data_IF_528048976807
#
_entry.id   IF_528048976807
#
_cell.length_a   1.000
_cell.length_b   1.000
_cell.length_c   1.000
_cell.angle_alpha   90.00
_cell.angle_beta   90.00
_cell.angle_gamma   90.00
#
_symmetry.space_group_name_H-M   'P 1'
#
loop_
_entity.id
_entity.type
_entity.pdbx_description
1 polymer ?
#
# COMPACT_ATOMS: atom_id res chain seq x y z
N UNK A 1 8.27 13.96 24.93
CA UNK A 1 7.30 13.64 23.89
C UNK A 1 8.54 13.88 22.47
N UNK A 2 8.63 13.67 21.78
CA UNK A 2 9.68 14.38 20.51
C UNK A 2 8.55 14.74 19.41
N UNK A 3 8.78 15.70 19.18
CA UNK A 3 8.28 16.49 17.58
C UNK A 3 8.22 15.24 17.21
N UNK A 4 7.87 14.29 16.17
CA UNK A 4 7.98 13.60 14.85
C UNK A 4 7.95 14.65 13.49
N UNK A 5 7.01 15.63 13.49
CA UNK A 5 7.01 16.65 12.02
C UNK A 5 6.67 17.77 12.47
N UNK A 6 7.93 18.34 12.81
CA UNK A 6 7.87 20.10 13.15
C UNK A 6 6.55 20.87 12.21
N UNK A 7 6.50 20.84 10.96
CA UNK A 7 5.87 21.21 9.86
C UNK A 7 4.69 20.83 9.71
N UNK A 8 3.79 19.89 10.31
CA UNK A 8 2.51 19.27 10.70
C UNK A 8 1.41 20.50 10.63
N UNK A 9 0.42 20.39 9.94
CA UNK A 9 0.01 20.95 9.12
C UNK A 9 -1.43 20.53 9.25
N UNK A 10 -3.01 21.40 9.53
CA UNK A 10 -4.42 20.79 9.03
C UNK A 10 -4.57 19.85 7.98
N UNK A 11 -3.77 20.33 7.25
CA UNK A 11 -4.37 19.91 5.31
C UNK A 11 -3.59 18.53 5.35
N UNK A 12 -2.28 18.47 6.23
CA UNK A 12 -1.24 17.18 5.93
C UNK A 12 -2.20 16.28 7.20
N UNK A 13 -2.61 16.69 7.98
CA UNK A 13 -3.23 15.43 8.71
C UNK A 13 -4.36 14.73 7.82
N UNK A 14 -5.43 15.83 7.51
CA UNK A 14 -7.05 15.27 6.84
C UNK A 14 -6.27 14.68 6.11
N UNK A 15 -5.28 15.02 5.12
CA UNK A 15 -4.62 14.02 3.55
C UNK A 15 -4.35 12.37 4.64
N UNK A 16 -3.49 12.74 5.67
CA UNK A 16 -3.22 11.27 5.99
C UNK A 16 -4.62 10.76 6.47
N UNK A 17 -5.37 10.87 7.28
CA UNK A 17 -6.61 10.64 7.75
C UNK A 17 -7.21 9.96 6.55
N UNK A 18 -7.78 10.38 5.23
CA UNK A 18 -8.18 10.56 3.74
C UNK A 18 -7.70 9.24 3.24
N UNK A 19 -6.16 9.03 3.45
CA UNK A 19 -5.86 8.29 2.18
C UNK A 19 -5.67 6.62 3.27
N UNK A 20 -5.81 6.78 4.62
CA UNK A 20 -6.10 6.08 5.93
C UNK A 20 -7.68 4.67 5.80
N UNK A 21 -8.27 6.16 5.14
CA UNK A 21 -9.95 5.69 4.74
C UNK A 21 -10.32 5.31 3.57
N UNK A 22 -9.28 5.70 2.54
CA UNK A 22 -9.17 5.01 1.49
C UNK A 22 -9.01 3.81 1.23
N UNK A 23 -7.61 3.57 2.11
CA UNK A 23 -7.03 1.76 1.83
C UNK A 23 -8.01 1.03 2.83
N UNK A 24 -8.37 1.29 3.64
CA UNK A 24 -9.29 0.78 4.42
C UNK A 24 -10.49 0.38 3.96
N UNK A 25 -11.26 0.65 3.41
CA UNK A 25 -12.01 1.31 2.26
C UNK A 25 -12.10 -0.55 1.34
N UNK A 26 -10.42 0.46 0.44
CA UNK A 26 -10.25 -1.08 -0.57
C UNK A 26 -10.22 -2.41 0.13
N UNK A 27 -9.67 -2.28 1.17
CA UNK A 27 -9.71 -3.96 2.04
C UNK A 27 -10.83 -4.36 2.61
N UNK A 28 -11.55 -3.51 3.05
CA UNK A 28 -12.89 -3.77 3.32
C UNK A 28 -13.88 -4.55 2.26
N UNK A 29 -13.94 -3.59 1.10
CA UNK A 29 -14.52 -4.20 0.13
C UNK A 29 -14.25 -5.86 -0.54
N UNK A 30 -12.91 -5.92 -0.25
CA UNK A 30 -12.42 -7.59 -0.70
C UNK A 30 -12.80 -8.36 0.48
N UNK A 31 -12.83 -8.02 1.40
CA UNK A 31 -13.31 -8.95 2.65
C UNK A 31 -14.57 -9.30 2.32
N UNK A 32 -15.59 -7.65 2.34
CA UNK A 32 -17.06 -8.41 2.48
C UNK A 32 -17.11 -9.30 0.22
N UNK A 33 -16.18 -8.66 -0.63
CA UNK A 33 -16.71 -9.13 -1.77
C UNK A 33 -16.16 -10.85 -2.13
N UNK A 34 -15.16 -11.51 -1.03
CA UNK A 34 -15.23 -12.47 -0.56
C UNK A 34 -15.99 -13.43 0.35
N UNK A 35 -16.88 -12.86 1.03
CA UNK A 35 -17.56 -13.60 1.73
C UNK A 35 -19.06 -13.60 1.01
N UNK A 36 -19.61 -12.23 0.15
CA UNK A 36 -20.53 -12.38 -0.76
C UNK A 36 -20.42 -13.49 -1.69
N UNK A 37 -19.43 -13.85 -2.14
CA UNK A 37 -19.51 -14.90 -3.31
C UNK A 37 -19.98 -16.47 -2.82
N UNK A 38 -20.30 -16.38 -1.92
CA UNK A 38 -20.78 -17.79 -1.24
C UNK A 38 -19.93 -18.75 -1.38
N UNK A 39 -18.77 -19.06 -2.03
CA UNK A 39 -17.55 -19.69 -1.53
C UNK A 39 -16.92 -20.57 -0.26
N UNK A 40 -17.23 -21.46 -0.14
CA UNK A 40 -17.13 -22.16 1.63
C UNK A 40 -15.94 -21.05 2.25
N UNK A 41 -16.46 -21.32 3.41
CA UNK A 41 -15.36 -20.66 4.88
C UNK A 41 -14.06 -20.28 4.47
N UNK A 42 -13.54 -22.01 3.90
CA UNK A 42 -11.92 -21.65 3.38
C UNK A 42 -11.08 -20.72 2.43
N UNK A 43 -12.06 -19.99 1.80
CA UNK A 43 -11.89 -19.00 0.50
C UNK A 43 -12.39 -17.11 1.08
N UNK A 44 -12.29 -17.17 2.30
CA UNK A 44 -12.47 -15.83 2.27
C UNK A 44 -11.59 -15.23 2.76
N UNK A 45 -11.57 -13.59 1.82
CA UNK A 45 -10.10 -13.12 1.72
C UNK A 45 -9.66 -12.57 2.94
N UNK A 46 -8.42 -13.12 3.32
CA UNK A 46 -7.61 -12.44 4.40
C UNK A 46 -6.89 -10.94 4.16
N UNK A 47 -7.37 -10.09 5.12
CA UNK A 47 -6.71 -8.94 4.98
C UNK A 47 -5.48 -8.85 5.12
N UNK A 48 -4.08 -8.05 4.14
CA UNK A 48 -2.97 -7.95 4.51
C UNK A 48 -2.81 -6.55 5.19
N UNK A 49 -3.65 -6.20 5.94
CA UNK A 49 -3.27 -4.79 6.76
C UNK A 49 -3.23 -5.71 7.99
N UNK A 50 -2.15 -5.18 8.78
CA UNK A 50 -1.87 -5.85 9.56
C UNK A 50 -2.69 -5.30 10.83
N UNK A 51 -3.34 -3.80 11.00
CA UNK A 51 -3.87 -3.23 11.78
C UNK A 51 -5.41 -3.50 11.50
N UNK A 52 -5.50 -3.98 9.98
CA UNK A 52 -7.15 -4.14 10.31
C UNK A 52 -8.20 -3.83 10.97
N UNK A 53 -7.98 -5.06 11.94
CA UNK A 53 -8.97 -4.91 13.08
C UNK A 53 -8.71 -4.67 14.07
N UNK A 54 -7.64 -3.62 14.45
CA UNK A 54 -7.32 -2.95 15.28
C UNK A 54 -8.41 -1.30 15.06
N UNK A 55 -8.43 -1.27 13.39
CA UNK A 55 -9.03 0.19 13.22
C UNK A 55 -10.47 0.42 13.50
N UNK A 56 -10.44 1.65 14.20
CA UNK A 56 -12.11 2.16 14.70
C UNK A 56 -13.14 2.50 13.15
N UNK A 57 -12.52 2.19 12.26
CA UNK A 57 -13.07 2.69 11.18
C UNK A 57 -14.34 1.58 10.79
N UNK A 58 -14.15 0.40 11.00
CA UNK A 58 -15.43 -0.56 10.39
C UNK A 58 -16.47 -0.22 10.75
N UNK A 59 -16.79 0.59 12.07
CA UNK A 59 -18.08 1.08 12.06
C UNK A 59 -18.53 2.26 11.66
N UNK A 60 -17.86 3.27 11.10
CA UNK A 60 -17.94 4.38 10.99
C UNK A 60 -17.86 4.39 9.55
N UNK A 61 -17.71 3.39 8.56
CA UNK A 61 -17.83 2.98 7.07
C UNK A 61 -19.30 2.41 6.63
N UNK A 62 -20.22 2.00 7.78
CA UNK A 62 -21.23 1.63 7.37
C UNK A 62 -21.95 3.33 6.91
N UNK A 63 -23.14 3.07 5.61
CA UNK A 63 -23.86 3.79 4.78
C UNK A 63 -24.60 4.54 5.84
N UNK A 64 -23.84 5.64 6.51
CA UNK A 64 -25.32 6.54 7.00
C UNK A 64 -26.43 7.26 5.68
N UNK A 65 -26.54 6.11 5.55
CA UNK A 65 -28.40 6.64 4.45
C UNK A 65 -27.61 7.56 3.31
N UNK A 66 -27.53 6.63 2.18
CA UNK A 66 -27.35 6.67 1.04
C UNK A 66 -27.23 8.42 0.43
N UNK A 67 -25.75 9.07 0.32
CA UNK A 67 -26.13 10.41 -0.32
C UNK A 67 -24.89 9.63 -1.52
N UNK A 68 -25.33 8.99 -2.53
CA UNK A 68 -24.62 8.69 -3.92
C UNK A 68 -23.69 9.79 -4.09
N UNK A 69 -22.67 9.22 -3.74
CA UNK A 69 -21.37 9.49 -4.80
C UNK A 69 -20.57 8.58 -4.72
N UNK A 70 -21.30 8.17 -6.38
CA UNK A 70 -19.86 6.79 -6.76
C UNK A 70 -18.71 7.37 -7.34
N UNK A 71 -17.54 7.27 -6.69
CA UNK A 71 -16.07 7.59 -6.82
C UNK A 71 -15.60 6.26 -6.80
N UNK A 72 -15.55 6.19 -8.43
CA UNK A 72 -14.50 5.81 -9.24
C UNK A 72 -13.66 4.79 -8.77
N UNK A 73 -13.64 3.80 -9.80
CA UNK A 73 -12.63 2.40 -9.66
C UNK A 73 -11.62 2.65 -10.42
N UNK A 74 -10.49 3.41 -9.43
CA UNK A 74 -9.44 3.53 -10.39
C UNK A 74 -8.33 2.09 -9.91
N UNK A 75 -8.06 1.53 -11.56
CA UNK A 75 -7.28 0.63 -11.62
C UNK A 75 -6.28 0.76 -10.73
N UNK A 76 -5.70 -0.56 -10.07
CA UNK A 76 -4.40 -0.85 -9.47
C UNK A 76 -3.15 -0.30 -10.09
N UNK A 77 -1.93 0.73 -9.38
CA UNK A 77 -1.18 0.85 -9.79
C UNK A 77 -0.15 0.64 -8.25
N UNK A 78 0.46 -0.09 -8.03
CA UNK A 78 1.55 -0.67 -7.08
C UNK A 78 2.68 0.24 -7.25
N UNK A 79 2.66 1.71 -6.81
CA UNK A 79 3.81 2.17 -6.68
C UNK A 79 4.45 2.67 -5.05
N UNK A 80 4.37 1.77 -4.50
CA UNK A 80 4.83 2.08 -2.99
C UNK A 80 6.10 2.36 -3.18
N UNK A 81 6.93 3.58 -3.62
CA UNK A 81 8.50 3.94 -3.63
C UNK A 81 8.85 3.84 -2.18
N UNK A 82 9.92 2.56 -2.19
CA UNK A 82 10.73 2.37 -1.24
C UNK A 82 11.88 3.46 -1.63
N UNK A 83 11.95 4.47 -0.29
CA UNK A 83 13.48 5.07 -0.44
C UNK A 83 14.49 4.63 0.21
N UNK A 84 15.27 3.60 -0.78
CA UNK A 84 16.96 3.22 -0.30
C UNK A 84 17.38 4.58 -0.03
N UNK A 85 18.36 4.35 1.33
CA UNK A 85 19.43 5.55 1.40
C UNK A 85 20.30 4.96 1.07
N UNK A 86 20.79 6.14 -0.07
CA UNK A 86 22.09 6.42 -0.81
C UNK A 86 23.52 5.92 0.25
N UNK A 87 24.12 4.44 0.20
CA UNK A 87 25.28 4.62 0.77
C UNK A 87 26.08 4.52 -0.46
N UNK A 88 26.85 5.74 -0.62
CA UNK A 88 27.93 5.97 -1.64
C UNK A 88 29.30 5.31 -1.36
N UNK A 89 29.74 4.20 -1.94
CA UNK A 89 30.70 4.10 -2.00
C UNK A 89 31.74 3.40 -3.84
N UNK A 90 32.90 3.84 -3.86
CA UNK A 90 32.79 4.04 -5.50
C UNK A 90 33.73 2.34 -5.56
N UNK A 91 33.57 2.13 -6.99
CA UNK A 91 34.77 1.37 -7.58
C UNK A 91 34.52 0.11 -8.27
N UNK A 92 34.29 1.33 -10.05
CA UNK A 92 34.58 0.08 -11.37
C UNK A 92 35.49 0.91 -12.14
N UNK A 93 36.48 0.10 -12.16
CA UNK A 93 37.38 0.02 -13.28
C UNK A 93 37.00 -1.58 -13.95
N UNK A 94 35.76 -1.33 -14.95
CA UNK A 94 35.96 -2.70 -15.70
C UNK A 94 36.79 -2.42 -17.40
N UNK A 95 37.79 -3.22 -17.50
CA UNK A 95 38.28 -3.90 -19.08
C UNK A 95 38.20 -4.84 -18.84
N UNK A 96 37.81 -5.35 -19.73
CA UNK A 96 38.12 -6.45 -20.96
C UNK A 96 38.82 -7.63 -20.82
N UNK A 97 37.30 -8.88 -20.32
CA UNK A 97 38.02 -10.27 -20.23
C UNK A 97 38.21 -10.49 -22.13
N UNK A 98 39.48 -11.03 -22.55
CA UNK A 98 39.65 -11.59 -24.13
C UNK A 98 39.96 -13.05 -23.84
N UNK A 99 39.46 -14.21 -23.73
CA UNK A 99 39.72 -15.12 -23.90
C UNK A 99 39.65 -15.64 -25.42
N UNK A 100 41.09 -15.54 -26.34
CA UNK A 100 41.14 -16.57 -27.32
C UNK A 100 42.19 -17.71 -27.51
N UNK A 101 41.69 -18.75 -27.56
CA UNK A 101 42.60 -20.29 -27.40
C UNK A 101 43.27 -21.02 -28.61
N UNK A 102 45.08 -20.58 -28.28
CA UNK A 102 45.26 -21.78 -29.31
C UNK A 102 45.35 -22.91 -28.53
N UNK A 103 45.27 -24.15 -29.10
CA UNK A 103 46.81 -24.37 -29.83
C UNK A 103 46.51 -25.09 -31.35
N UNK A 104 47.11 -26.22 -32.14
CA UNK A 104 48.67 -26.47 -32.33
C UNK A 104 49.01 -26.20 -33.26
#
# INVERSE_FOLDING_TARGET
>A
MKEVDPSADISKVQKKINNLRTVFRKELKKVESSRASGSGTDNIYVPKLWYYEKLFLKDQEQPYGATSSSIDSQSDDDSIESTRDEVASPTSDIVSVERFSEPQ
#
